data_IF_377984367006
#
_entry.id   IF_377984367006
#
_cell.length_a   1.000
_cell.length_b   1.000
_cell.length_c   1.000
_cell.angle_alpha   90.00
_cell.angle_beta   90.00
_cell.angle_gamma   90.00
#
_symmetry.space_group_name_H-M   'P 1'
#
loop_
_entity.id
_entity.type
_entity.pdbx_description
1 polymer ?
#
# COMPACT_ATOMS: atom_id res chain seq x y z
N UNK A 1 -7.14 12.45 9.89
CA UNK A 1 -6.23 12.79 8.00
C UNK A 1 -7.65 13.62 7.46
N UNK A 2 -7.21 14.48 6.69
CA UNK A 2 -7.98 15.35 5.70
C UNK A 2 -7.98 14.27 4.23
N UNK A 3 -6.92 13.68 4.42
CA UNK A 3 -6.91 12.61 3.12
C UNK A 3 -7.90 11.66 2.97
N UNK A 4 -7.56 11.16 4.18
CA UNK A 4 -8.77 9.78 4.12
C UNK A 4 -10.09 10.20 4.05
N UNK A 5 -10.94 11.54 4.62
CA UNK A 5 -11.94 11.90 4.07
C UNK A 5 -12.24 12.19 2.59
N UNK A 6 -11.07 12.98 2.26
CA UNK A 6 -11.19 12.54 0.47
C UNK A 6 -11.11 11.27 -0.30
N UNK A 7 -10.85 10.87 0.14
CA UNK A 7 -10.47 9.20 -0.15
C UNK A 7 -11.58 8.50 0.17
N UNK A 8 -12.40 8.42 1.27
CA UNK A 8 -13.51 8.31 1.57
C UNK A 8 -14.75 8.64 0.48
N UNK A 9 -15.14 9.71 0.19
CA UNK A 9 -15.74 10.57 -0.37
C UNK A 9 -15.56 10.36 -1.99
N UNK A 10 -14.46 10.15 -2.88
CA UNK A 10 -14.49 9.69 -3.52
C UNK A 10 -14.84 7.98 -3.91
N UNK A 11 -14.78 7.25 -3.27
CA UNK A 11 -14.71 5.75 -3.43
C UNK A 11 -16.36 5.49 -3.15
N UNK A 12 -17.10 5.94 -2.30
CA UNK A 12 -17.84 5.91 -2.11
C UNK A 12 -18.46 4.90 -1.10
N UNK A 13 -19.11 4.30 -0.64
CA UNK A 13 -19.84 3.69 1.21
C UNK A 13 -19.58 2.17 0.33
N UNK A 14 -20.33 1.45 -0.84
CA UNK A 14 -20.44 0.23 -1.27
C UNK A 14 -19.15 0.08 -1.85
N UNK A 15 -18.09 0.48 -2.28
CA UNK A 15 -16.68 -0.12 -3.07
C UNK A 15 -15.96 -0.92 -1.73
N UNK A 16 -15.78 -1.89 -3.01
CA UNK A 16 -14.77 -3.15 -2.15
C UNK A 16 -13.70 -2.99 -2.55
N UNK A 17 -12.31 -2.78 -1.34
CA UNK A 17 -11.49 -2.40 -0.83
C UNK A 17 -10.21 -3.18 -0.61
N UNK A 18 -9.23 -3.17 -1.36
CA UNK A 18 -7.84 -3.61 -0.86
C UNK A 18 -6.86 -2.64 -0.30
N UNK A 19 -6.62 -2.63 1.15
CA UNK A 19 -6.17 -1.28 1.76
C UNK A 19 -5.02 -1.89 2.45
N UNK A 20 -3.85 -1.23 3.15
CA UNK A 20 -2.95 -1.97 3.99
C UNK A 20 -3.54 -2.24 5.22
N UNK A 21 -3.08 -3.20 6.04
CA UNK A 21 -3.97 -3.06 6.88
C UNK A 21 -3.07 -2.30 8.50
N UNK A 22 -2.43 -1.38 7.96
CA UNK A 22 -2.38 0.20 9.25
C UNK A 22 -3.09 0.98 8.78
N UNK A 23 -4.01 1.38 7.60
CA UNK A 23 -4.72 2.36 7.04
C UNK A 23 -6.22 1.58 7.13
N UNK A 24 -6.37 0.14 6.98
CA UNK A 24 -7.30 -0.66 6.59
C UNK A 24 -8.43 0.23 8.10
N UNK A 25 -8.39 0.30 9.38
CA UNK A 25 -9.22 0.60 10.24
C UNK A 25 -10.04 1.76 9.95
N UNK A 26 -9.32 2.83 9.03
CA UNK A 26 -9.76 3.54 9.03
C UNK A 26 -10.70 3.56 7.81
N UNK A 27 -11.00 2.12 7.25
CA UNK A 27 -12.27 1.89 5.86
C UNK A 27 -13.46 0.81 6.44
N UNK A 28 -12.72 0.60 7.90
CA UNK A 28 -13.77 -0.57 8.37
C UNK A 28 -15.45 -0.62 8.51
N UNK A 29 -15.69 0.80 8.21
CA UNK A 29 -17.31 0.85 7.72
C UNK A 29 -17.49 0.26 6.64
N UNK A 30 -16.96 0.05 5.13
CA UNK A 30 -17.19 -0.93 4.36
C UNK A 30 -17.31 -2.54 4.35
N UNK A 31 -18.44 -2.62 4.08
CA UNK A 31 -18.70 -4.41 3.89
C UNK A 31 -18.08 -5.28 3.33
N UNK A 32 -16.98 -5.13 2.53
CA UNK A 32 -15.76 -5.36 2.00
C UNK A 32 -14.70 -4.70 1.75
N UNK A 33 -14.28 -5.05 2.74
CA UNK A 33 -12.73 -4.81 2.75
C UNK A 33 -11.48 -6.01 3.21
N UNK A 34 -10.53 -5.73 2.28
CA UNK A 34 -9.63 -6.80 2.38
C UNK A 34 -8.12 -6.26 2.47
N UNK A 35 -7.17 -6.84 3.46
CA UNK A 35 -5.94 -6.56 3.61
C UNK A 35 -4.91 -6.68 2.22
N UNK A 36 -4.61 -5.70 1.68
CA UNK A 36 -3.46 -5.71 0.54
C UNK A 36 -2.36 -6.81 1.12
N UNK A 37 -2.18 -7.67 -0.18
CA UNK A 37 -2.86 -7.41 -1.56
C UNK A 37 -3.56 -8.99 -1.88
N UNK A 38 -4.40 -9.14 -0.78
CA UNK A 38 -5.79 -9.86 -0.83
C UNK A 38 -6.53 -9.17 -1.68
N UNK A 39 -7.17 -9.88 -2.92
CA UNK A 39 -8.51 -9.89 -3.31
C UNK A 39 -7.89 -8.87 -4.97
N UNK A 40 -6.89 -8.27 -4.61
CA UNK A 40 -6.26 -7.84 -5.08
C UNK A 40 -6.49 -8.41 -7.11
N UNK A 41 -7.30 -7.25 -8.00
CA UNK A 41 -7.63 -7.97 -9.24
C UNK A 41 -9.23 -8.03 -9.17
N UNK A 42 -9.97 -8.36 -7.40
CA UNK A 42 -11.15 -8.71 -7.99
C UNK A 42 -11.84 -7.61 -7.31
N UNK A 43 -11.45 -6.59 -6.45
CA UNK A 43 -12.03 -5.42 -5.96
C UNK A 43 -11.43 -4.23 -6.26
N UNK A 44 -12.95 -3.08 -6.49
CA UNK A 44 -12.83 -2.14 -7.32
C UNK A 44 -11.89 -0.91 -6.73
N UNK A 45 -11.84 -1.04 -5.59
CA UNK A 45 -9.88 -0.12 -5.33
C UNK A 45 -9.15 -0.68 -4.63
N UNK A 46 -8.14 -0.11 -4.74
CA UNK A 46 -6.84 -0.21 -4.01
C UNK A 46 -6.28 1.01 -3.21
N UNK A 47 -5.92 1.17 -1.45
CA UNK A 47 -5.40 1.89 -0.77
C UNK A 47 -4.79 1.82 -0.23
N UNK A 48 -3.35 2.53 -0.46
CA UNK A 48 -1.69 2.41 0.03
C UNK A 48 -1.31 3.73 0.43
N UNK A 49 -0.17 3.32 1.32
CA UNK A 49 0.43 4.70 2.42
C UNK A 49 1.86 4.01 1.76
N UNK A 50 2.40 4.72 0.58
CA UNK A 50 3.65 4.27 0.14
C UNK A 50 4.79 4.56 1.39
N UNK A 51 4.65 5.44 1.98
CA UNK A 51 6.13 5.34 3.03
C UNK A 51 5.96 4.46 4.15
N UNK A 52 5.22 3.75 4.63
CA UNK A 52 4.71 2.92 6.06
C UNK A 52 4.59 1.69 5.02
N UNK A 53 5.65 0.98 4.46
CA UNK A 53 5.31 -0.58 4.79
C UNK A 53 5.32 -0.78 6.20
N UNK A 54 4.61 -2.02 7.12
CA UNK A 54 4.49 -2.14 7.91
C UNK A 54 6.23 -3.20 8.26
N UNK A 55 6.36 -2.44 9.62
CA UNK A 55 7.88 -2.90 9.96
C UNK A 55 8.31 -4.10 9.54
N UNK A 56 9.98 -3.38 9.46
CA UNK A 56 11.01 -4.39 8.55
C UNK A 56 11.55 -5.22 9.38
N UNK A 57 11.54 -6.80 9.34
CA UNK A 57 11.57 -7.66 10.57
C UNK A 57 13.32 -7.91 10.23
N UNK A 58 13.95 -7.56 9.47
CA UNK A 58 15.14 -7.67 8.86
C UNK A 58 15.79 -6.82 9.41
N UNK A 59 15.37 -5.77 9.64
CA UNK A 59 16.30 -4.64 10.60
C UNK A 59 16.07 -4.87 11.95
N UNK A 60 15.05 -5.48 12.67
CA UNK A 60 15.39 -5.69 14.25
C UNK A 60 16.46 -5.91 14.83
N UNK A 61 17.37 -5.03 15.68
CA UNK A 61 18.43 -6.01 16.58
C UNK A 61 18.07 -6.91 16.82
N UNK A 62 19.09 -8.12 17.31
CA UNK A 62 19.04 -9.45 17.22
C UNK A 62 18.04 -9.65 18.88
N UNK A 63 18.54 -8.45 19.52
CA UNK A 63 17.53 -8.80 21.12
C UNK A 63 16.37 -8.74 20.75
N UNK A 64 15.70 -7.97 20.07
CA UNK A 64 14.17 -8.18 19.96
C UNK A 64 13.55 -9.07 19.08
N UNK A 65 14.62 -10.06 18.61
CA UNK A 65 14.25 -11.01 17.81
C UNK A 65 14.20 -12.22 18.66
N UNK A 66 14.94 -12.18 19.93
CA UNK A 66 14.39 -13.05 20.94
C UNK A 66 13.19 -12.77 21.69
N UNK A 67 12.62 -11.20 21.85
CA UNK A 67 11.61 -11.20 22.22
C UNK A 67 10.15 -11.37 21.20
N UNK A 68 10.40 -12.08 20.45
CA UNK A 68 9.79 -13.04 19.60
C UNK A 68 8.17 -13.26 20.24
N UNK A 69 8.56 -14.38 20.84
CA UNK A 69 7.32 -15.09 21.61
C UNK A 69 6.10 -14.15 22.62
N UNK A 70 6.87 -12.79 22.85
CA UNK A 70 5.57 -11.35 23.77
C UNK A 70 5.87 -10.75 22.14
N UNK A 71 5.89 -10.04 21.80
CA UNK A 71 5.89 -8.89 20.51
C UNK A 71 5.14 -9.51 19.48
N UNK A 72 4.10 -10.48 19.34
CA UNK A 72 3.63 -10.96 18.64
C UNK A 72 1.98 -10.47 18.99
N UNK A 73 1.77 -9.80 19.70
CA UNK A 73 0.94 -8.38 20.66
C UNK A 73 1.17 -7.23 19.42
N UNK A 74 1.96 -6.47 19.73
CA UNK A 74 2.35 -5.60 18.80
C UNK A 74 1.58 -5.61 17.21
N UNK A 75 0.80 -4.71 17.28
CA UNK A 75 -0.14 -4.46 15.71
C UNK A 75 1.34 -4.35 14.66
N UNK A 76 2.68 -4.20 14.75
CA UNK A 76 3.09 -4.11 13.54
C UNK A 76 3.55 -5.45 13.42
N UNK A 77 2.83 -6.41 13.67
CA UNK A 77 3.66 -7.86 13.51
C UNK A 77 3.10 -8.49 11.69
N UNK A 78 1.59 -8.25 11.74
CA UNK A 78 0.61 -8.79 10.68
C UNK A 78 0.80 -8.12 9.50
N UNK A 79 1.46 -7.27 8.83
CA UNK A 79 1.61 -7.05 7.65
C UNK A 79 3.54 -7.20 6.92
N UNK A 80 3.53 -8.29 6.51
CA UNK A 80 5.05 -8.55 6.27
C UNK A 80 4.85 -8.91 4.75
N UNK A 81 5.09 -7.83 3.81
CA UNK A 81 5.13 -8.30 2.78
C UNK A 81 6.53 -7.89 2.45
N UNK A 82 7.73 -8.77 2.02
CA UNK A 82 8.82 -7.68 1.71
C UNK A 82 9.17 -6.69 1.26
N UNK A 83 9.68 -5.78 1.33
CA UNK A 83 10.16 -4.49 0.68
C UNK A 83 10.01 -4.40 -0.64
N UNK A 84 10.73 -5.41 -1.15
CA UNK A 84 10.74 -5.69 -2.87
C UNK A 84 9.78 -5.95 -3.42
N UNK A 85 9.34 -7.24 -2.84
CA UNK A 85 8.00 -7.65 -3.26
C UNK A 85 6.78 -6.63 -3.38
N UNK A 86 6.98 -5.86 -2.07
CA UNK A 86 5.76 -4.41 -2.33
C UNK A 86 5.59 -3.80 -3.15
N UNK A 87 6.82 -2.55 -3.74
CA UNK A 87 7.44 -2.31 -4.64
C UNK A 87 7.24 -3.03 -5.85
N UNK A 88 7.68 -4.09 -5.98
CA UNK A 88 7.12 -4.24 -7.55
C UNK A 88 5.79 -5.18 -7.58
N UNK A 89 5.04 -4.95 -6.13
CA UNK A 89 3.58 -5.13 -6.84
C UNK A 89 3.08 -4.00 -6.98
N UNK A 90 3.24 -2.77 -6.28
CA UNK A 90 2.93 -1.81 -6.63
C UNK A 90 3.28 -1.60 -8.89
N UNK A 91 4.49 -1.19 -8.59
CA UNK A 91 4.41 -1.04 -10.04
C UNK A 91 4.07 -2.12 -11.07
N UNK A 92 4.06 -3.19 -10.67
CA UNK A 92 2.93 -4.20 -11.65
C UNK A 92 1.22 -3.56 -11.63
N UNK A 93 0.93 -2.95 -10.56
CA UNK A 93 -0.17 -2.24 -10.55
C UNK A 93 -0.46 -0.80 -11.90
N UNK A 94 0.80 -0.06 -11.71
CA UNK A 94 0.91 0.72 -12.61
C UNK A 94 0.98 0.89 -14.09
N UNK A 95 1.92 -0.71 -14.44
CA UNK A 95 1.93 -1.06 -15.35
C UNK A 95 0.50 -1.63 -15.70
N UNK A 96 0.09 -2.07 -15.07
CA UNK A 96 -1.17 -3.26 -15.37
C UNK A 96 -2.51 -2.21 -16.12
N UNK A 97 -3.21 -2.81 -16.64
CA UNK A 97 -4.27 -1.69 -17.30
C UNK A 97 -5.70 -1.63 -16.62
N UNK A 98 -5.49 -2.64 -15.49
CA UNK A 98 -6.68 -2.80 -14.66
C UNK A 98 -6.95 -1.85 -13.48
N UNK A 99 -6.16 -1.09 -13.54
CA UNK A 99 -6.15 -0.46 -12.57
C UNK A 99 -5.65 1.11 -12.63
N UNK A 100 -6.62 1.93 -12.23
CA UNK A 100 -5.96 3.61 -12.90
C UNK A 100 -5.49 4.30 -11.46
N UNK A 101 -4.76 5.02 -11.57
CA UNK A 101 -4.59 6.07 -10.48
C UNK A 101 -5.73 6.96 -10.22
N UNK A 102 -6.61 6.88 -9.30
CA UNK A 102 -7.89 7.93 -8.89
C UNK A 102 -6.86 9.21 -8.32
N UNK A 103 -6.38 9.05 -6.90
CA UNK A 103 -5.57 9.60 -6.33
C UNK A 103 -4.02 9.65 -5.78
N UNK A 104 -3.38 10.48 -6.17
CA UNK A 104 -1.88 10.33 -5.16
C UNK A 104 -2.05 11.95 -4.52
N UNK A 105 -1.50 11.78 -3.44
CA UNK A 105 -1.90 12.45 -2.41
C UNK A 105 -0.01 12.30 -1.94
N UNK A 106 1.03 12.53 -1.66
CA UNK A 106 1.90 11.91 -0.94
C UNK A 106 1.62 11.90 0.47
N UNK A 107 1.86 10.31 1.24
CA UNK A 107 2.35 9.71 0.86
C UNK A 107 0.87 8.59 0.00
N UNK A 108 -0.29 8.89 0.12
CA UNK A 108 -1.43 7.58 -0.53
C UNK A 108 -1.49 7.90 -1.59
N UNK A 109 -2.03 6.76 -2.08
CA UNK A 109 -1.93 6.31 -3.13
C UNK A 109 -3.56 5.23 -3.43
N UNK A 110 -4.51 5.91 -4.16
CA UNK A 110 -5.56 5.27 -4.16
C UNK A 110 -5.48 5.14 -5.90
N UNK A 111 -6.10 3.42 -6.18
CA UNK A 111 -6.00 3.23 -7.37
C UNK A 111 -7.58 2.16 -7.71
N UNK A 112 -7.91 2.52 -9.13
CA UNK A 112 -9.68 2.20 -8.83
C UNK A 112 -9.57 1.37 -10.22
N UNK A 113 -10.53 0.28 -10.14
CA UNK A 113 -10.81 -0.61 -11.04
C UNK A 113 -11.49 0.30 -12.46
N UNK A 114 -11.03 -0.05 -13.60
CA UNK A 114 -11.04 0.65 -14.58
C UNK A 114 -11.33 2.04 -14.69
N UNK A 115 -10.38 3.05 -14.23
CA UNK A 115 -9.78 4.09 -14.43
C UNK A 115 -9.06 3.78 -15.46
N UNK A 116 -8.78 4.55 -16.36
CA UNK A 116 -7.52 4.92 -17.27
C UNK A 116 -6.65 5.41 -16.84
N UNK A 117 -5.67 5.11 -16.50
CA UNK A 117 -4.17 6.17 -16.41
C UNK A 117 -4.16 6.76 -17.18
N UNK A 118 -4.43 7.67 -17.63
CA UNK A 118 -4.09 8.93 -18.14
C UNK A 118 -2.73 9.18 -18.01
N UNK A 119 -2.25 9.73 -18.85
CA UNK A 119 -0.51 9.61 -19.34
C UNK A 119 -0.38 11.06 -18.18
N UNK A 120 -0.23 10.91 -16.87
CA UNK A 120 -0.49 12.26 -15.82
C UNK A 120 0.62 12.05 -15.10
N UNK A 121 1.02 13.33 -14.66
CA UNK A 121 2.15 13.88 -13.82
C UNK A 121 2.25 12.94 -12.38
N UNK A 122 0.76 12.60 -12.05
CA UNK A 122 0.84 11.54 -11.03
C UNK A 122 1.58 10.18 -11.00
N UNK A 123 1.44 9.50 -12.18
CA UNK A 123 2.45 8.06 -12.23
C UNK A 123 3.96 8.23 -12.17
N UNK A 124 4.24 9.70 -13.02
CA UNK A 124 5.86 9.82 -12.89
C UNK A 124 5.89 10.38 -11.50
N UNK A 125 5.38 10.96 -10.70
CA UNK A 125 5.56 11.44 -9.38
C UNK A 125 5.26 10.00 -8.26
N UNK A 126 4.66 9.07 -8.87
CA UNK A 126 4.74 7.96 -7.62
C UNK A 126 5.93 7.09 -7.79
N UNK A 127 5.96 6.95 -9.60
CA UNK A 127 7.63 6.05 -9.78
C UNK A 127 8.78 6.94 -8.95
N UNK A 128 9.14 8.30 -9.05
CA UNK A 128 10.44 9.02 -8.74
C UNK A 128 9.84 8.80 -6.67
N UNK A 129 8.48 8.67 -6.11
CA UNK A 129 8.59 7.65 -5.20
C UNK A 129 8.95 7.01 -5.14
N UNK A 130 8.40 5.73 -5.38
CA UNK A 130 9.06 4.28 -5.71
C UNK A 130 10.81 4.17 -5.74
N UNK A 131 11.14 5.01 -6.60
CA UNK A 131 12.79 5.37 -6.25
C UNK A 131 13.77 5.70 -5.22
N UNK A 132 12.56 7.00 -4.52
CA UNK A 132 13.06 7.27 -3.59
C UNK A 132 13.28 6.34 -2.20
N UNK A 133 12.42 5.63 -2.22
CA UNK A 133 11.90 4.66 -1.27
C UNK A 133 12.93 3.27 -1.39
N UNK A 134 13.24 2.56 -3.14
CA UNK A 134 14.28 1.88 -3.25
C UNK A 134 15.58 2.06 -2.32
N UNK A 135 16.44 3.36 -2.74
CA UNK A 135 17.06 4.15 -2.17
C UNK A 135 16.68 4.06 -0.57
N UNK A 136 16.12 4.66 -0.07
CA UNK A 136 16.25 4.59 1.35
C UNK A 136 15.97 3.80 2.47
N UNK A 137 15.60 2.51 1.75
CA UNK A 137 15.64 1.45 1.84
C UNK A 137 17.18 0.53 1.38
N UNK A 138 17.62 0.60 1.30
CA UNK A 138 19.00 -0.14 0.82
C UNK A 138 18.77 -1.01 -0.10
N UNK A 139 17.67 -1.22 -0.94
CA UNK A 139 17.49 -2.54 -1.67
C UNK A 139 18.63 -2.37 -2.54
N UNK A 140 19.08 -3.49 -3.00
CA UNK A 140 19.48 -4.60 -3.52
C UNK A 140 18.96 -3.89 -5.41
N UNK A 141 19.23 -3.30 -5.96
CA UNK A 141 18.90 -3.08 -7.48
C UNK A 141 19.02 -4.85 -7.75
N UNK A 142 17.56 -5.30 -8.32
CA UNK A 142 17.61 -6.57 -8.52
C UNK A 142 18.43 -6.65 -9.83
N UNK A 143 19.45 -7.89 -10.13
CA UNK A 143 19.90 -7.85 -11.64
C UNK A 143 18.96 -8.28 -12.57
#
# INVERSE_FOLDING_TARGET
DSTVHIIRSLLGEKTSVSAQANIGSHFSQRREIYRYPNKVGEVNAIILRLESPTTNINNLPDRLKKRRRYLLNMLDCHLQMDRTDYIASIERLLSGKQYGVLLWSDPWLVMKRGAVNKRSKPVQEIEQKLNQLRKKWKMKNGE
#
